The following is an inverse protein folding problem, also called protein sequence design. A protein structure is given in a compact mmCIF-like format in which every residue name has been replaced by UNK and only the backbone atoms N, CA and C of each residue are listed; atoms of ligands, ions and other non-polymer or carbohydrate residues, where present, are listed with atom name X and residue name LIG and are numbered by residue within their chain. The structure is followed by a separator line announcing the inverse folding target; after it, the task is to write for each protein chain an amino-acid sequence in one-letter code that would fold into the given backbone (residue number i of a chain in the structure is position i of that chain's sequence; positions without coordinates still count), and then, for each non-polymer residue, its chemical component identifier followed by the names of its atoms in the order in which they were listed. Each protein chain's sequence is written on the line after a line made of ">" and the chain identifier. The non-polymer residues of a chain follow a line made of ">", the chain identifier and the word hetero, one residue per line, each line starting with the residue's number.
data_IF_937249412438
#
_entry.id   IF_937249412438
#
_cell.length_a   1.000
_cell.length_b   1.000
_cell.length_c   1.000
_cell.angle_alpha   90.00
_cell.angle_beta   90.00
_cell.angle_gamma   90.00
#
_symmetry.space_group_name_H-M   'P 1'
#
loop_
_entity.id
_entity.type
_entity.pdbx_description
1 polymer ?
#
# COMPACT_ATOMS: atom_id res chain seq x y z
N UNK A 1 2.29 39.42 58.92
CA UNK A 1 2.59 38.59 58.43
C UNK A 1 3.22 38.49 56.71
N UNK A 2 3.02 39.82 56.28
CA UNK A 2 3.42 40.25 54.83
C UNK A 2 4.81 40.45 54.96
N UNK A 3 5.86 41.07 55.78
CA UNK A 3 7.27 41.18 55.77
C UNK A 3 7.85 40.65 55.62
N UNK A 4 7.54 39.72 56.17
CA UNK A 4 8.57 38.82 56.84
C UNK A 4 8.79 37.70 55.27
N UNK A 5 8.09 37.65 54.34
CA UNK A 5 8.40 36.71 53.04
C UNK A 5 9.78 37.91 51.89
N UNK A 6 9.46 39.19 52.43
CA UNK A 6 10.15 39.76 50.93
C UNK A 6 11.89 40.25 51.53
N UNK A 7 12.16 39.69 52.88
CA UNK A 7 13.78 39.42 53.42
C UNK A 7 14.43 38.78 52.87
N UNK A 8 13.73 37.56 52.74
CA UNK A 8 14.26 36.06 52.09
C UNK A 8 14.61 36.00 50.93
N UNK A 9 14.01 36.89 50.15
CA UNK A 9 14.51 37.04 48.46
C UNK A 9 15.34 37.78 47.52
N UNK A 10 16.17 38.71 48.77
CA UNK A 10 17.37 39.70 48.65
C UNK A 10 18.67 39.08 49.47
N UNK A 11 18.69 37.87 49.58
CA UNK A 11 19.81 37.50 49.41
C UNK A 11 20.53 36.17 49.12
N UNK A 12 19.85 35.77 47.95
CA UNK A 12 20.67 35.38 47.04
C UNK A 12 21.60 36.18 46.20
N UNK A 13 22.77 36.22 47.06
CA UNK A 13 23.95 36.76 46.40
C UNK A 13 24.39 35.60 45.44
N UNK A 14 24.48 36.19 44.13
CA UNK A 14 24.84 35.22 42.72
C UNK A 14 26.20 35.54 43.26
N UNK A 15 27.05 34.81 44.25
CA UNK A 15 28.51 34.64 44.22
C UNK A 15 29.04 34.74 42.64
N UNK A 16 29.86 35.73 42.25
CA UNK A 16 30.61 35.49 40.81
C UNK A 16 31.30 34.79 40.67
N UNK A 17 30.60 34.06 39.65
CA UNK A 17 31.48 32.35 39.81
C UNK A 17 32.94 32.65 39.11
N UNK A 18 33.83 31.95 39.95
CA UNK A 18 34.82 31.65 39.47
C UNK A 18 35.79 31.51 38.21
N UNK A 19 36.08 32.05 37.35
CA UNK A 19 36.54 31.51 35.61
C UNK A 19 36.64 29.80 35.38
N UNK A 20 36.86 29.18 36.31
CA UNK A 20 36.55 28.12 36.61
C UNK A 20 35.90 27.48 36.74
N UNK A 21 34.85 27.65 37.51
CA UNK A 21 33.02 27.62 37.63
C UNK A 21 32.43 27.90 36.36
N UNK A 22 32.57 29.03 35.61
CA UNK A 22 31.80 29.30 34.52
C UNK A 22 32.57 28.52 32.76
N UNK A 23 34.12 28.06 32.88
CA UNK A 23 34.76 26.69 32.13
C UNK A 23 33.08 25.64 32.34
N UNK A 24 33.69 25.11 33.69
CA UNK A 24 32.96 24.07 33.77
C UNK A 24 31.32 23.90 33.60
N UNK A 25 30.67 25.18 33.75
CA UNK A 25 29.20 25.13 33.54
C UNK A 25 29.14 25.13 31.73
N UNK A 26 30.21 25.62 31.35
CA UNK A 26 29.58 25.79 29.79
C UNK A 26 29.98 24.65 29.20
N UNK A 27 31.19 23.86 29.31
CA UNK A 27 31.53 22.44 29.50
C UNK A 27 30.05 21.33 29.26
N UNK A 28 29.58 21.72 30.76
CA UNK A 28 28.11 21.03 30.70
C UNK A 28 27.19 21.13 29.65
N UNK A 29 27.12 22.45 29.58
CA UNK A 29 26.14 22.25 28.59
C UNK A 29 26.53 22.33 27.35
N UNK A 30 27.58 22.46 26.91
CA UNK A 30 27.63 21.95 25.64
C UNK A 30 27.61 20.06 25.31
N UNK A 31 28.20 19.58 26.66
CA UNK A 31 27.79 17.83 26.78
C UNK A 31 26.29 17.66 26.68
N UNK A 32 25.74 18.40 27.59
CA UNK A 32 24.02 18.12 27.60
C UNK A 32 23.57 18.46 25.89
N UNK A 33 24.04 19.59 25.65
CA UNK A 33 23.30 19.84 24.27
C UNK A 33 23.82 19.13 23.44
N UNK A 34 24.94 18.22 22.95
CA UNK A 34 25.95 17.23 22.16
C UNK A 34 25.03 15.60 22.80
N UNK A 35 24.90 15.28 23.84
CA UNK A 35 23.84 14.17 24.07
C UNK A 35 22.03 14.61 24.12
N UNK A 36 21.51 15.64 24.43
CA UNK A 36 20.15 15.69 23.57
C UNK A 36 20.21 15.49 21.81
N UNK A 37 21.28 16.30 21.42
CA UNK A 37 21.36 15.81 19.97
C UNK A 37 21.20 14.40 19.34
N UNK A 38 22.05 13.82 20.27
CA UNK A 38 22.34 12.56 19.99
C UNK A 38 21.58 11.72 20.28
N UNK A 39 20.64 11.53 21.62
CA UNK A 39 19.10 11.09 21.63
C UNK A 39 17.98 10.92 20.45
N UNK A 40 18.14 12.52 20.38
CA UNK A 40 17.31 13.07 19.33
C UNK A 40 17.09 11.95 17.88
N UNK A 41 18.73 12.46 17.58
CA UNK A 41 19.04 11.85 16.01
C UNK A 41 19.21 9.93 15.89
N UNK A 42 19.34 9.53 17.01
CA UNK A 42 19.92 8.08 17.10
C UNK A 42 18.71 7.30 18.07
N UNK A 43 17.72 8.16 18.61
CA UNK A 43 16.84 7.51 19.55
C UNK A 43 17.28 6.11 20.04
N UNK A 44 18.28 6.16 20.96
CA UNK A 44 18.62 4.52 21.41
C UNK A 44 18.07 4.04 22.10
N UNK A 45 16.99 4.57 22.89
CA UNK A 45 16.31 4.32 23.54
C UNK A 45 14.74 3.26 23.30
N UNK A 46 14.36 4.01 21.49
CA UNK A 46 13.65 3.51 21.02
C UNK A 46 13.25 2.45 20.16
N UNK A 47 13.38 1.02 21.32
CA UNK A 47 13.48 -0.10 20.51
C UNK A 47 11.77 -0.26 19.88
N UNK A 48 11.60 -0.72 19.01
CA UNK A 48 10.49 -1.74 18.22
C UNK A 48 10.20 -0.96 16.73
N UNK A 49 9.26 -1.46 16.28
CA UNK A 49 8.66 -1.25 15.16
C UNK A 49 7.20 -0.86 14.74
N UNK A 50 7.13 -0.14 13.90
CA UNK A 50 5.39 0.06 13.59
C UNK A 50 5.08 -0.83 12.59
N UNK A 51 3.83 -1.46 12.55
CA UNK A 51 3.65 -1.85 11.13
C UNK A 51 2.44 -0.76 10.25
N UNK A 52 3.10 -0.35 9.16
CA UNK A 52 2.35 0.38 7.94
C UNK A 52 1.58 0.32 7.13
N UNK A 53 0.69 1.24 6.80
CA UNK A 53 -0.15 0.69 5.74
C UNK A 53 -0.01 1.95 4.62
N UNK A 54 -0.15 1.99 3.71
CA UNK A 54 -0.47 3.32 2.78
C UNK A 54 -1.77 3.69 2.03
N UNK A 55 -2.66 2.71 2.82
CA UNK A 55 -3.97 3.25 2.29
C UNK A 55 -4.85 3.45 3.44
N UNK A 56 -4.32 3.58 4.70
CA UNK A 56 -5.53 4.21 5.84
C UNK A 56 -6.07 3.01 6.94
N UNK A 57 -5.09 1.90 6.69
CA UNK A 57 -5.63 0.84 7.37
C UNK A 57 -6.35 -0.33 6.67
N UNK A 58 -6.93 -0.08 5.13
CA UNK A 58 -7.40 -1.29 4.26
C UNK A 58 -6.08 -1.40 3.13
N UNK A 59 -6.29 -2.89 2.72
CA UNK A 59 -5.65 -3.49 1.72
C UNK A 59 -6.76 -3.99 0.53
N UNK A 60 -6.53 -3.55 0.06
CA UNK A 60 -7.27 -3.78 -1.53
C UNK A 60 -7.02 -5.02 -2.33
N UNK A 61 -7.52 -6.65 -3.05
CA UNK A 61 -7.28 -7.40 -3.15
C UNK A 61 -6.73 -6.59 -4.59
N UNK A 62 -7.50 -5.70 -4.89
CA UNK A 62 -7.15 -5.28 -6.46
C UNK A 62 -5.43 -4.52 -6.73
N UNK A 63 -5.09 -3.81 -5.92
CA UNK A 63 -3.55 -3.93 -5.99
C UNK A 63 -2.56 -4.82 -5.43
N UNK A 64 -3.55 -5.60 -5.01
CA UNK A 64 -2.23 -7.00 -5.43
C UNK A 64 -2.36 -7.80 -6.59
N UNK A 65 -3.65 -8.12 -7.03
CA UNK A 65 -3.57 -8.99 -8.29
C UNK A 65 -2.95 -8.37 -9.18
N UNK A 66 -3.01 -7.21 -9.30
CA UNK A 66 -2.73 -6.22 -10.83
C UNK A 66 -1.18 -6.18 -10.97
N UNK A 67 -0.55 -6.29 -9.57
CA UNK A 67 1.07 -5.98 -9.84
C UNK A 67 1.62 -7.38 -9.37
N UNK A 68 0.52 -8.31 -9.54
CA UNK A 68 1.22 -10.09 -9.24
C UNK A 68 2.64 -10.55 -10.34
N UNK A 69 2.11 -10.19 -11.67
CA UNK A 69 3.31 -10.16 -12.30
C UNK A 69 4.17 -9.44 -12.56
N UNK A 70 4.08 -8.21 -11.70
CA UNK A 70 4.80 -6.73 -12.12
C UNK A 70 6.32 -7.12 -11.31
N UNK A 71 7.21 -6.93 -11.97
CA UNK A 71 8.18 -6.56 -11.25
C UNK A 71 8.88 -5.61 -10.13
N UNK A 72 9.00 -6.24 -9.04
CA UNK A 72 8.82 -5.35 -7.72
C UNK A 72 9.79 -4.04 -7.87
N UNK A 73 11.00 -4.06 -8.77
CA UNK A 73 11.67 -3.10 -9.06
C UNK A 73 11.23 -1.80 -9.72
N UNK A 74 10.58 -2.21 -10.73
CA UNK A 74 9.33 -1.06 -11.42
C UNK A 74 8.43 -0.18 -10.78
N UNK A 75 8.61 -0.87 -9.07
CA UNK A 75 7.22 -0.38 -8.36
C UNK A 75 8.07 0.59 -7.47
N UNK A 76 9.04 0.52 -7.18
CA UNK A 76 10.18 1.00 -5.88
C UNK A 76 10.94 2.13 -6.60
N UNK A 77 11.01 3.57 -6.25
CA UNK A 77 11.95 4.44 -7.16
C UNK A 77 13.23 4.56 -6.29
N UNK A 78 14.23 4.35 -7.22
CA UNK A 78 15.36 4.27 -7.02
C UNK A 78 15.93 4.61 -6.08
N UNK A 79 16.03 5.76 -5.38
CA UNK A 79 15.97 6.93 -4.28
C UNK A 79 15.31 6.66 -3.27
N UNK A 80 14.45 5.67 -3.46
CA UNK A 80 13.62 5.33 -2.10
C UNK A 80 13.92 4.89 -0.87
N UNK A 81 13.98 5.18 0.37
CA UNK A 81 13.96 4.77 2.12
C UNK A 81 13.56 3.11 2.37
N UNK A 82 12.85 2.64 0.84
CA UNK A 82 12.33 1.50 0.42
C UNK A 82 13.40 0.14 0.78
N UNK A 83 13.18 -0.93 1.37
CA UNK A 83 13.65 -1.97 1.38
C UNK A 83 12.72 -2.94 1.07
N UNK A 84 13.10 -4.22 0.46
CA UNK A 84 12.20 -5.75 -0.02
C UNK A 84 10.90 -4.76 -0.95
N UNK A 85 10.29 -5.92 -0.67
CA UNK A 85 8.79 -6.52 -1.60
C UNK A 85 7.53 -5.39 -1.70
N UNK A 86 7.58 -4.14 -2.40
CA UNK A 86 6.82 -3.65 -2.16
C UNK A 86 5.29 -3.84 -2.83
N UNK A 87 5.00 -4.68 -3.17
CA UNK A 87 3.96 -5.68 -3.74
C UNK A 87 3.07 -6.68 -2.60
N UNK A 88 4.32 -6.40 -0.91
CA UNK A 88 3.33 -7.48 -0.17
C UNK A 88 2.58 -6.00 0.67
N UNK A 89 2.40 -5.17 -0.06
CA UNK A 89 1.17 -3.87 0.86
C UNK A 89 1.42 -3.94 2.01
N UNK A 90 2.04 -4.47 3.11
CA UNK A 90 2.75 -4.43 4.27
C UNK A 90 3.68 -4.26 4.50
N UNK A 91 3.91 -2.91 5.48
CA UNK A 91 5.28 -2.89 5.70
C UNK A 91 5.87 -2.97 7.52
N UNK A 92 6.51 -2.71 7.55
CA UNK A 92 7.27 -2.26 9.32
C UNK A 92 8.13 -1.00 8.94
N UNK A 93 7.66 0.27 9.81
CA UNK A 93 8.58 1.41 9.95
C UNK A 93 9.38 0.89 11.32
N UNK A 94 10.84 1.17 11.00
CA UNK A 94 11.80 1.01 11.89
C UNK A 94 13.16 2.12 11.77
N UNK A 95 13.82 2.62 12.71
CA UNK A 95 15.13 2.80 13.13
C UNK A 95 15.88 2.24 13.10
N UNK A 96 17.26 2.32 12.22
CA UNK A 96 18.23 1.45 13.02
C UNK A 96 18.99 2.28 13.73
N UNK A 97 19.91 1.78 14.78
CA UNK A 97 20.82 2.24 15.46
C UNK A 97 22.29 2.24 14.92
N UNK A 98 22.47 0.72 14.16
CA UNK A 98 23.65 0.30 13.39
C UNK A 98 23.96 0.56 11.85
N UNK A 99 24.73 0.74 11.48
CA UNK A 99 25.11 0.45 10.20
C UNK A 99 25.44 -1.11 10.18
N UNK A 100 24.65 -1.46 8.71
CA UNK A 100 24.42 -3.02 8.36
C UNK A 100 24.08 -3.98 9.35
N UNK A 101 22.60 -3.52 9.80
CA UNK A 101 22.30 -4.43 10.30
C UNK A 101 21.35 -5.14 10.03
N UNK A 102 21.54 -6.60 10.18
CA UNK A 102 20.37 -7.61 9.95
C UNK A 102 19.14 -7.80 11.01
N UNK A 103 18.23 -7.95 10.06
CA UNK A 103 16.95 -7.42 10.30
C UNK A 103 16.12 -8.57 9.71
N UNK A 104 15.69 -9.04 10.53
CA UNK A 104 14.37 -11.13 9.87
C UNK A 104 13.20 -10.61 10.70
N UNK A 105 12.14 -10.74 9.21
CA UNK A 105 10.88 -10.31 9.54
C UNK A 105 10.42 -12.15 10.06
N UNK A 106 9.21 -12.01 10.61
CA UNK A 106 8.38 -12.60 10.35
C UNK A 106 6.93 -12.69 10.78
N UNK A 107 6.12 -13.20 9.58
CA UNK A 107 4.88 -12.25 9.27
C UNK A 107 3.67 -13.78 9.30
N UNK A 108 2.93 -13.65 10.53
CA UNK A 108 1.93 -14.81 10.49
C UNK A 108 1.05 -15.06 9.29
N UNK A 109 0.60 -16.02 9.46
CA UNK A 109 -0.58 -16.57 8.55
C UNK A 109 -1.80 -16.29 8.63
N UNK A 110 -2.58 -15.68 7.94
CA UNK A 110 -4.05 -15.50 7.93
C UNK A 110 -4.67 -15.81 6.73
N UNK A 111 -6.39 -16.05 6.72
CA UNK A 111 -7.29 -16.50 5.58
C UNK A 111 -6.62 -15.92 4.42
N UNK A 112 -5.53 -15.21 4.38
CA UNK A 112 -5.37 -14.40 3.12
C UNK A 112 -3.93 -14.48 2.58
N UNK A 113 -2.85 -14.67 3.54
CA UNK A 113 -1.52 -15.48 2.80
C UNK A 113 -1.06 -15.94 4.03
N UNK A 114 -0.11 -16.90 3.71
CA UNK A 114 0.61 -17.98 4.07
C UNK A 114 2.08 -16.87 5.62
N UNK A 115 2.17 -18.30 6.24
CA UNK A 115 3.13 -17.20 7.20
C UNK A 115 4.69 -17.48 6.29
N UNK A 116 5.08 -16.01 6.29
CA UNK A 116 6.44 -16.02 5.22
C UNK A 116 7.26 -15.34 6.62
N UNK A 117 8.87 -15.57 5.85
CA UNK A 117 9.69 -15.43 6.89
C UNK A 117 10.95 -14.36 5.70
N UNK A 118 11.34 -13.12 6.07
CA UNK A 118 12.24 -12.34 4.86
C UNK A 118 12.95 -11.63 6.10
N UNK A 119 14.50 -11.88 5.43
CA UNK A 119 15.52 -11.20 5.94
C UNK A 119 16.24 -10.04 5.12
N UNK A 120 16.97 -8.62 5.84
CA UNK A 120 17.03 -7.86 5.24
C UNK A 120 18.54 -7.28 5.56
N UNK A 121 19.04 -6.18 4.88
CA UNK A 121 20.33 -6.02 5.32
C UNK A 121 20.08 -3.75 5.54
N UNK A 122 20.22 -3.46 6.42
CA UNK A 122 19.72 -2.01 7.07
C UNK A 122 20.99 -1.37 6.44
N UNK A 123 21.85 -1.00 5.24
CA UNK A 123 22.87 -0.56 5.59
C UNK A 123 23.24 0.81 6.03
N UNK A 124 22.42 2.03 6.55
CA UNK A 124 23.12 3.16 7.17
C UNK A 124 22.38 3.04 8.72
N UNK A 125 23.29 3.90 9.58
CA UNK A 125 22.85 3.87 10.99
C UNK A 125 22.22 5.08 11.10
N UNK A 126 21.68 5.29 12.15
CA UNK A 126 20.81 6.51 12.36
C UNK A 126 19.35 6.84 11.37
N UNK A 127 18.95 5.81 10.58
CA UNK A 127 18.05 6.02 9.42
C UNK A 127 17.07 4.93 9.85
N UNK A 128 15.74 5.88 9.20
CA UNK A 128 14.47 5.42 9.13
C UNK A 128 14.23 4.62 8.35
N UNK A 129 14.30 3.13 8.24
CA UNK A 129 13.60 2.16 7.16
C UNK A 129 11.72 2.11 6.90
N UNK A 130 11.94 2.14 5.94
CA UNK A 130 10.40 1.30 5.16
C UNK A 130 10.70 -0.10 5.11
N UNK A 131 10.20 -1.15 5.77
CA UNK A 131 10.68 -2.14 5.16
C UNK A 131 9.66 -3.05 4.73
N UNK A 132 9.78 -3.73 3.49
CA UNK A 132 8.17 -4.53 2.83
C UNK A 132 9.25 -6.17 2.92
N UNK A 133 8.47 -6.94 3.76
CA UNK A 133 8.78 -8.43 3.55
C UNK A 133 7.94 -8.96 2.45
N UNK A 134 8.60 -10.03 2.07
CA UNK A 134 7.98 -10.90 1.35
C UNK A 134 6.33 -11.75 1.80
N UNK A 135 4.97 -11.32 1.27
CA UNK A 135 4.34 -12.03 1.25
C UNK A 135 3.73 -12.78 0.68
N UNK A 136 3.35 -13.90 1.06
CA UNK A 136 2.74 -15.48 -0.13
C UNK A 136 1.40 -14.98 0.02
N UNK A 137 0.74 -14.24 -0.97
CA UNK A 137 -0.87 -13.97 -0.71
C UNK A 137 -1.48 -15.37 -1.78
N UNK A 138 -2.31 -15.44 -0.80
CA UNK A 138 -3.98 -16.74 -1.48
C UNK A 138 -4.44 -15.83 -2.35
N UNK A 139 -3.89 -15.80 -3.66
CA UNK A 139 -4.73 -15.28 -5.03
C UNK A 139 -6.34 -15.55 -5.10
N UNK A 140 -6.65 -17.51 -4.72
CA UNK A 140 -7.89 -17.12 -4.78
C UNK A 140 -8.41 -16.36 -3.78
N UNK A 141 -8.46 -16.78 -1.99
CA UNK A 141 -8.73 -16.26 -0.87
C UNK A 141 -9.53 -14.68 -1.62
N UNK A 142 -8.35 -13.86 -2.44
CA UNK A 142 -8.21 -12.17 -2.41
C UNK A 142 -9.77 -12.09 -3.64
N UNK A 143 -9.43 -12.96 -4.79
CA UNK A 143 -10.66 -13.41 -5.87
C UNK A 143 -12.07 -13.08 -5.49
N UNK A 144 -12.25 -14.26 -4.16
CA UNK A 144 -13.27 -14.50 -3.37
C UNK A 144 -14.21 -13.76 -2.52
N UNK A 145 -12.91 -12.00 -2.18
CA UNK A 145 -13.25 -12.03 -0.70
C UNK A 145 -14.50 -10.84 -1.10
N UNK A 146 -15.60 -11.00 -1.49
CA UNK A 146 -16.49 -9.92 -1.85
C UNK A 146 -17.13 -8.93 -1.10
N UNK A 147 -16.70 -8.61 0.55
CA UNK A 147 -16.70 -8.30 1.08
C UNK A 147 -15.74 -7.36 2.12
N UNK A 148 -15.56 -6.20 2.82
CA UNK A 148 -14.58 -5.99 4.37
C UNK A 148 -14.78 -6.93 5.18
N UNK A 149 -13.68 -7.37 4.98
CA UNK A 149 -13.28 -8.33 6.77
C UNK A 149 -12.32 -7.52 7.64
N UNK A 150 -11.97 -7.36 8.19
CA UNK A 150 -11.49 -7.21 9.02
C UNK A 150 -9.97 -8.62 9.85
N UNK A 151 -9.21 -8.21 9.43
CA UNK A 151 -7.72 -8.88 9.64
C UNK A 151 -6.66 -8.32 10.07
N UNK A 152 -6.12 -9.75 11.56
CA UNK A 152 -4.97 -9.12 12.56
C UNK A 152 -3.60 -9.77 11.89
N UNK A 153 -2.56 -8.55 11.06
CA UNK A 153 -1.84 -8.93 11.04
C UNK A 153 -0.50 -8.93 12.39
N UNK A 154 0.05 -10.14 12.13
CA UNK A 154 0.73 -10.21 13.68
C UNK A 154 2.27 -10.13 13.01
N UNK A 155 3.31 -9.33 13.45
CA UNK A 155 4.77 -9.23 12.77
C UNK A 155 5.66 -9.88 14.30
N UNK A 156 6.65 -10.53 13.96
CA UNK A 156 7.83 -10.61 14.79
C UNK A 156 9.01 -10.04 14.12
N UNK A 157 9.69 -9.12 14.74
CA UNK A 157 10.87 -8.90 13.90
C UNK A 157 12.75 -9.37 14.85
N UNK A 158 13.37 -9.92 14.01
CA UNK A 158 14.74 -9.70 14.83
C UNK A 158 15.83 -8.60 14.74
N UNK A 159 16.17 -7.90 15.05
CA UNK A 159 17.42 -7.13 14.83
C UNK A 159 18.88 -7.33 15.65
N UNK A 160 19.83 -7.53 14.61
CA UNK A 160 20.83 -7.64 15.03
C UNK A 160 20.67 -9.40 15.79
N UNK A 161 20.18 -10.52 15.97
CA UNK A 161 19.65 -11.21 16.88
C UNK A 161 18.72 -10.98 18.03
N UNK A 162 18.60 -9.70 18.29
CA UNK A 162 18.04 -9.14 19.30
C UNK A 162 16.32 -9.06 18.66
N UNK A 163 15.63 -9.80 19.69
CA UNK A 163 14.02 -9.90 19.53
C UNK A 163 13.53 -7.93 20.12
N UNK A 164 13.08 -8.39 19.23
CA UNK A 164 11.59 -6.71 19.04
C UNK A 164 10.43 -7.08 19.82
N UNK A 165 10.03 -6.41 20.62
CA UNK A 165 8.59 -6.81 20.76
C UNK A 165 7.97 -6.84 19.57
N UNK A 166 6.48 -7.85 19.68
CA UNK A 166 5.90 -8.51 18.96
C UNK A 166 4.77 -7.29 18.77
N UNK A 167 4.29 -7.00 17.18
CA UNK A 167 3.22 -6.19 17.09
C UNK A 167 1.98 -6.93 16.53
N UNK A 168 1.05 -6.43 17.00
CA UNK A 168 -0.64 -6.95 15.96
C UNK A 168 -1.00 -5.34 15.87
N UNK A 169 -1.45 -5.43 13.86
CA UNK A 169 -2.56 -4.43 13.72
C UNK A 169 -3.45 -5.38 12.61
N UNK A 170 -4.48 -4.55 13.36
CA UNK A 170 -5.95 -4.72 12.37
C UNK A 170 -6.07 -3.88 11.44
N UNK A 171 -6.36 -4.85 10.21
CA UNK A 171 -6.21 -4.19 8.78
C UNK A 171 -7.99 -4.55 8.07
N UNK A 172 -8.58 -3.54 7.12
CA UNK A 172 -9.40 -3.88 6.95
C UNK A 172 -8.91 -4.37 5.22
N UNK A 173 -9.05 -5.72 5.07
CA UNK A 173 -8.93 -6.59 3.65
C UNK A 173 -10.46 -6.27 3.11
N UNK A 174 -10.49 -5.15 2.40
CA UNK A 174 -11.69 -4.74 0.89
C UNK A 174 -11.78 -5.75 0.20
N UNK A 175 -13.44 -5.90 -0.04
CA UNK A 175 -13.85 -6.22 -1.36
C UNK A 175 -12.93 -6.35 -2.48
N UNK A 176 -13.13 -7.74 -2.98
CA UNK A 176 -12.58 -7.33 -4.66
C UNK A 176 -13.48 -6.03 -5.80
N UNK A 177 -14.48 -6.48 -5.02
CA UNK A 177 -15.20 -5.11 -6.06
C UNK A 177 -14.72 -3.67 -5.50
N UNK A 178 -13.75 -3.38 -4.70
CA UNK A 178 -13.51 -2.28 -4.58
C UNK A 178 -11.91 -2.05 -5.36
N UNK A 179 -11.95 -0.87 -6.44
CA UNK A 179 -10.83 -0.32 -6.26
C UNK A 179 -10.38 0.69 -5.76
N UNK A 180 -9.15 1.09 -5.43
CA UNK A 180 -8.58 2.67 -5.25
C UNK A 180 -8.44 3.17 -6.27
N UNK A 181 -8.87 4.43 -6.45
CA UNK A 181 -9.01 5.54 -7.38
C UNK A 181 -7.26 6.26 -7.65
N UNK A 182 -7.40 6.59 -5.67
CA UNK A 182 -6.62 7.14 -5.58
C UNK A 182 -6.47 7.53 -3.99
N UNK A 183 -5.25 7.88 -3.69
CA UNK A 183 -5.07 8.59 -2.10
C UNK A 183 -4.62 10.07 -2.08
N UNK A 184 -4.28 10.49 -0.99
CA UNK A 184 -4.29 11.92 -0.41
C UNK A 184 -2.69 11.11 0.82
N UNK A 185 -2.00 11.49 0.42
CA UNK A 185 -0.40 11.44 1.33
C UNK A 185 -0.57 12.05 2.87
N UNK A 186 0.10 12.36 3.39
CA UNK A 186 0.38 13.12 4.82
C UNK A 186 1.16 14.70 4.04
N UNK A 187 1.30 14.59 3.16
CA UNK A 187 1.76 16.10 2.27
C UNK A 187 0.49 16.34 1.73
N UNK A 188 -0.55 16.28 2.01
CA UNK A 188 -1.61 16.46 1.34
C UNK A 188 -1.51 16.52 -0.71
N UNK A 189 -0.85 15.80 -0.90
CA UNK A 189 -0.69 15.17 -2.31
C UNK A 189 -1.58 14.08 -2.68
N UNK A 190 -2.38 14.18 -3.59
CA UNK A 190 -2.64 13.28 -4.44
C UNK A 190 -2.03 12.63 -5.37
N UNK A 191 -2.37 10.96 -5.09
CA UNK A 191 -1.45 10.05 -5.94
C UNK A 191 -2.89 9.33 -6.63
N UNK A 192 -2.50 9.39 -7.57
CA UNK A 192 -3.66 8.36 -8.70
C UNK A 192 -3.00 6.31 -8.47
N UNK A 193 -4.33 5.71 -8.54
CA UNK A 193 -4.13 4.51 -8.67
C UNK A 193 -4.69 3.71 -9.70
N UNK A 194 -5.42 4.33 -10.75
CA UNK A 194 -6.19 3.95 -11.50
C UNK A 194 -5.44 2.73 -12.66
N UNK A 195 -4.23 2.47 -12.25
CA UNK A 195 -3.12 0.96 -12.77
C UNK A 195 -4.21 -0.12 -12.38
N UNK A 196 -4.51 0.05 -11.17
CA UNK A 196 -4.98 -1.14 -10.51
C UNK A 196 -6.54 -1.56 -11.02
N UNK A 197 -6.69 -0.94 -11.91
CA UNK A 197 -7.93 -1.95 -12.42
C UNK A 197 -7.84 -2.40 -13.86
N UNK A 198 -6.62 -2.77 -13.80
CA UNK A 198 -5.67 -3.92 -14.25
C UNK A 198 -6.05 -5.27 -13.36
N UNK A 199 -6.15 -5.35 -12.23
CA UNK A 199 -7.07 -6.44 -11.82
C UNK A 199 -8.34 -6.94 -12.52
N UNK A 200 -8.73 -6.52 -12.77
CA UNK A 200 -9.84 -6.87 -13.71
C UNK A 200 -10.29 -7.52 -14.94
N UNK A 201 -9.16 -6.89 -15.69
CA UNK A 201 -9.09 -7.51 -16.78
C UNK A 201 -8.18 -8.45 -17.11
N UNK A 202 -9.14 -9.42 -17.88
CA UNK A 202 -8.80 -11.08 -17.77
C UNK A 202 -9.03 -11.67 -19.33
N UNK A 203 -7.94 -11.26 -19.73
CA UNK A 203 -8.32 -11.86 -21.65
C UNK A 203 -8.81 -13.39 -21.56
N UNK A 204 -8.48 -14.58 -20.69
CA UNK A 204 -8.19 -15.26 -20.75
C UNK A 204 -9.46 -15.97 -20.09
N UNK A 205 -10.37 -15.49 -20.21
CA UNK A 205 -12.19 -15.75 -19.11
C UNK A 205 -12.75 -16.11 -19.75
N UNK A 206 -13.55 -17.20 -19.21
CA UNK A 206 -14.23 -18.29 -20.45
C UNK A 206 -15.30 -17.69 -20.84
N UNK A 207 -15.94 -16.32 -20.45
CA UNK A 207 -16.82 -15.81 -20.79
C UNK A 207 -16.61 -15.19 -22.20
N UNK A 208 -14.87 -14.61 -22.33
CA UNK A 208 -14.77 -13.88 -23.46
C UNK A 208 -14.73 -14.89 -24.62
N UNK A 209 -13.99 -16.15 -24.58
CA UNK A 209 -14.29 -17.17 -25.17
C UNK A 209 -15.57 -17.21 -25.92
N UNK A 210 -16.73 -17.02 -25.19
CA UNK A 210 -18.10 -17.69 -25.27
C UNK A 210 -18.84 -16.47 -26.26
N UNK A 211 -18.02 -14.90 -25.60
CA UNK A 211 -18.29 -13.50 -26.24
C UNK A 211 -17.82 -13.65 -28.13
N UNK A 212 -16.70 -13.95 -28.20
CA UNK A 212 -16.29 -14.12 -29.22
C UNK A 212 -16.81 -15.62 -30.57
N UNK A 213 -17.55 -16.32 -29.83
CA UNK A 213 -17.85 -17.52 -30.51
C UNK A 213 -19.33 -16.79 -31.21
N UNK A 214 -20.04 -16.08 -29.96
CA UNK A 214 -21.22 -15.49 -30.61
C UNK A 214 -21.12 -14.30 -31.45
N UNK A 215 -19.88 -13.41 -31.38
CA UNK A 215 -19.94 -12.68 -32.63
C UNK A 215 -19.11 -13.20 -33.58
N UNK A 216 -18.74 -14.57 -34.05
CA UNK A 216 -18.53 -15.07 -35.01
C UNK A 216 -19.96 -15.86 -35.35
N UNK A 217 -20.78 -16.37 -34.63
CA UNK A 217 -22.03 -16.22 -34.95
C UNK A 217 -23.00 -15.18 -35.91
N UNK A 218 -22.76 -14.28 -35.37
CA UNK A 218 -23.08 -13.12 -36.08
C UNK A 218 -22.83 -13.45 -37.75
N UNK A 219 -22.17 -13.48 -37.89
CA UNK A 219 -21.51 -13.38 -39.36
C UNK A 219 -20.99 -12.07 -40.20
N UNK A 220 -20.56 -11.33 -38.83
CA UNK A 220 -20.11 -9.69 -39.47
C UNK A 220 -18.54 -10.27 -39.88
N UNK A 221 -17.87 -10.76 -39.18
CA UNK A 221 -16.61 -11.62 -39.33
C UNK A 221 -16.77 -12.87 -39.43
N UNK A 222 -15.86 -13.39 -40.19
CA UNK A 222 -15.29 -15.18 -40.12
C UNK A 222 -14.54 -15.20 -39.34
N UNK A 223 -13.69 -14.55 -38.77
CA UNK A 223 -12.45 -14.95 -37.56
C UNK A 223 -11.91 -13.38 -37.10
N UNK A 224 -11.55 -13.65 -35.89
CA UNK A 224 -10.70 -12.89 -34.97
C UNK A 224 -9.31 -12.74 -35.91
N UNK A 225 -8.71 -11.30 -36.32
CA UNK A 225 -7.21 -11.72 -37.07
C UNK A 225 -6.75 -10.69 -36.06
N UNK A 226 -7.30 -9.78 -35.17
CA UNK A 226 -7.12 -8.40 -34.39
C UNK A 226 -6.55 -7.32 -35.78
N UNK A 227 -5.15 -6.97 -35.59
CA UNK A 227 -4.30 -6.14 -36.36
C UNK A 227 -3.89 -6.57 -37.28
N UNK A 228 -3.57 -7.79 -37.52
CA UNK A 228 -2.77 -8.85 -38.21
C UNK A 228 -3.91 -8.84 -39.61
N UNK A 229 -3.26 -8.23 -40.87
CA UNK A 229 -3.89 -8.45 -42.29
C UNK A 229 -3.76 -6.84 -43.16
N UNK A 230 -3.73 -7.47 -44.33
CA UNK A 230 -3.36 -6.72 -45.35
C UNK A 230 -3.90 -5.47 -45.51
N UNK A 231 -3.87 -4.70 -46.62
CA UNK A 231 -4.30 -3.27 -47.37
C UNK A 231 -5.28 -2.64 -46.69
N UNK A 232 -6.23 -3.30 -45.80
CA UNK A 232 -7.40 -2.83 -45.42
C UNK A 232 -7.76 -3.25 -43.76
N UNK A 233 -6.87 -2.80 -43.35
CA UNK A 233 -6.73 -3.24 -41.99
C UNK A 233 -7.48 -2.69 -41.00
N UNK A 234 -7.69 -1.11 -41.31
CA UNK A 234 -8.82 -0.54 -40.27
C UNK A 234 -10.25 -1.42 -40.23
N UNK A 235 -10.72 -1.36 -41.53
CA UNK A 235 -12.03 -1.70 -41.79
C UNK A 235 -12.17 -3.29 -41.78
N UNK A 236 -11.14 -4.00 -41.26
CA UNK A 236 -11.20 -5.05 -40.73
C UNK A 236 -10.98 -5.35 -39.41
N UNK A 237 -10.76 -4.44 -38.73
CA UNK A 237 -10.82 -3.62 -37.25
C UNK A 237 -12.26 -3.36 -36.72
N UNK A 238 -12.85 -2.42 -37.63
CA UNK A 238 -14.11 -2.02 -37.33
C UNK A 238 -14.94 -2.71 -38.15
N UNK A 239 -15.10 -4.09 -38.25
CA UNK A 239 -15.91 -5.29 -38.44
C UNK A 239 -15.79 -6.20 -37.50
N UNK A 240 -14.86 -6.50 -36.96
CA UNK A 240 -14.37 -7.33 -35.78
C UNK A 240 -15.02 -6.29 -34.56
N UNK A 241 -14.53 -4.91 -34.53
CA UNK A 241 -15.43 -4.13 -33.13
C UNK A 241 -16.82 -4.25 -33.36
N UNK A 242 -17.52 -4.12 -34.48
CA UNK A 242 -18.73 -4.24 -34.79
C UNK A 242 -19.52 -4.78 -34.27
N UNK A 243 -18.89 -6.13 -34.58
CA UNK A 243 -19.62 -8.02 -34.56
C UNK A 243 -19.55 -7.76 -32.96
N UNK A 244 -18.61 -7.96 -32.13
CA UNK A 244 -18.49 -7.84 -30.54
C UNK A 244 -19.16 -6.98 -29.72
N UNK A 245 -19.42 -5.30 -30.16
CA UNK A 245 -20.51 -4.47 -30.23
C UNK A 245 -22.11 -5.08 -30.34
N UNK A 246 -22.28 -6.17 -31.49
CA UNK A 246 -23.57 -6.33 -31.81
C UNK A 246 -23.76 -7.31 -30.87
N UNK A 247 -23.17 -7.70 -30.51
CA UNK A 247 -23.15 -9.26 -29.16
C UNK A 247 -23.64 -8.53 -28.05
N UNK A 248 -22.80 -7.51 -27.71
CA UNK A 248 -22.58 -6.70 -26.39
C UNK A 248 -24.39 -6.04 -26.28
N UNK A 249 -24.76 -5.30 -27.48
CA UNK A 249 -25.90 -4.60 -27.24
C UNK A 249 -27.25 -5.79 -27.02
N UNK A 250 -27.13 -6.76 -27.54
CA UNK A 250 -28.25 -7.77 -27.76
C UNK A 250 -28.08 -8.37 -26.03
N UNK A 251 -27.54 -8.11 -25.61
CA UNK A 251 -26.86 -8.48 -23.75
C UNK A 251 -28.40 -7.70 -23.19
N UNK A 252 -28.41 -6.26 -23.58
CA UNK A 252 -29.49 -5.00 -22.93
C UNK A 252 -28.96 -4.83 -21.48
N UNK A 253 -27.39 -4.40 -20.99
CA UNK A 253 -26.89 -4.24 -19.73
C UNK A 253 -27.56 -2.61 -19.55
N UNK A 254 -28.44 -2.75 -18.37
CA UNK A 254 -28.65 -1.26 -17.96
C UNK A 254 -27.36 -1.11 -17.08
N UNK A 255 -27.28 0.37 -17.49
CA UNK A 255 -26.98 1.34 -16.83
C UNK A 255 -26.99 1.70 -15.07
N UNK A 256 -25.88 0.67 -14.58
CA UNK A 256 -25.83 1.41 -13.23
C UNK A 256 -24.86 2.56 -12.36
N UNK A 257 -25.69 3.48 -11.52
CA UNK A 257 -24.76 4.78 -11.11
C UNK A 257 -24.38 4.43 -9.81
N UNK A 258 -25.01 2.71 -9.29
CA UNK A 258 -24.10 2.74 -8.56
C UNK A 258 -22.60 2.57 -8.30
N UNK A 259 -21.58 3.46 -7.82
CA UNK A 259 -20.23 3.52 -8.35
C UNK A 259 -19.25 3.48 -6.41
N UNK A 260 -20.52 4.07 -5.40
CA UNK A 260 -20.09 4.15 -4.05
C UNK A 260 -19.61 2.65 -3.71
N UNK A 261 -18.78 2.53 -2.87
CA UNK A 261 -18.15 1.69 -2.23
C UNK A 261 -18.65 1.56 -0.82
N UNK A 262 -18.30 0.67 0.10
CA UNK A 262 -18.59 0.52 2.04
C UNK A 262 -18.00 1.30 2.49
N UNK A 263 -16.60 1.62 1.62
CA UNK A 263 -15.47 2.12 2.31
C UNK A 263 -15.62 4.31 2.42
N UNK A 264 -15.70 4.63 3.55
CA UNK A 264 -15.79 5.65 4.01
C UNK A 264 -14.33 6.09 4.51
N UNK A 265 -13.81 7.62 3.68
CA UNK A 265 -12.32 7.49 3.99
C UNK A 265 -12.23 9.18 3.37
N UNK A 266 -11.37 9.91 4.12
CA UNK A 266 -10.95 11.21 3.47
C UNK A 266 -9.85 10.99 3.02
N UNK A 267 -9.30 10.00 3.00
CA UNK A 267 -7.51 9.94 2.25
C UNK A 267 -7.49 9.12 1.07
N UNK A 268 -8.51 8.20 1.20
CA UNK A 268 -8.68 7.26 0.07
C UNK A 268 -10.09 7.04 -0.89
N UNK A 269 -9.78 7.06 -2.01
CA UNK A 269 -11.26 7.42 -3.40
C UNK A 269 -10.92 6.23 -3.56
N UNK A 270 -12.01 5.35 -3.66
CA UNK A 270 -12.67 4.27 -4.07
C UNK A 270 -13.65 3.91 -5.26
N UNK A 271 -13.63 3.66 -6.24
CA UNK A 271 -14.63 3.08 -7.08
C UNK A 271 -15.20 1.26 -6.54
N UNK A 272 -16.70 1.40 -6.70
CA UNK A 272 -16.98 0.06 -6.90
C UNK A 272 -17.35 -0.38 -8.82
N UNK A 273 -16.47 -1.59 -8.81
CA UNK A 273 -15.71 -2.43 -9.56
C UNK A 273 -16.73 -3.50 -9.97
N UNK A 274 -17.21 -4.37 -10.69
CA UNK A 274 -17.61 -5.75 -11.00
C UNK A 274 -16.53 -6.46 -11.61
N UNK A 275 -16.82 -7.47 -11.10
CA UNK A 275 -16.10 -8.61 -11.98
C UNK A 275 -17.03 -8.84 -13.31
N UNK A 276 -16.27 -9.58 -14.14
CA UNK A 276 -16.73 -10.21 -15.51
C UNK A 276 -18.42 -10.87 -15.01
N UNK A 277 -17.87 -11.90 -14.51
CA UNK A 277 -18.93 -12.40 -14.16
C UNK A 277 -20.15 -11.88 -13.58
N UNK A 278 -20.15 -11.20 -12.79
CA UNK A 278 -21.36 -10.28 -11.59
C UNK A 278 -21.79 -9.09 -12.82
N UNK A 279 -20.60 -8.57 -13.65
CA UNK A 279 -21.79 -8.04 -14.53
C UNK A 279 -22.67 -8.49 -15.53
N UNK A 280 -21.91 -9.58 -15.99
CA UNK A 280 -22.88 -10.66 -17.14
C UNK A 280 -24.41 -11.30 -16.28
N UNK A 281 -24.31 -11.56 -14.96
CA UNK A 281 -25.26 -12.05 -14.63
C UNK A 281 -26.32 -10.94 -14.01
N UNK A 282 -25.55 -10.04 -13.52
CA UNK A 282 -26.48 -9.00 -12.94
C UNK A 282 -27.20 -8.43 -14.55
N UNK A 283 -26.65 -8.27 -15.50
CA UNK A 283 -26.54 -7.55 -16.66
C UNK A 283 -26.80 -5.92 -16.41
N UNK A 284 -25.77 -5.13 -15.52
CA UNK A 284 -26.17 -4.07 -14.67
C UNK A 284 -24.14 -3.43 -14.89
N UNK A 285 -24.09 -2.90 -15.42
CA UNK A 285 -22.61 -2.66 -15.37
C UNK A 285 -22.40 -0.64 -15.19
N UNK A 286 -21.35 -0.22 -15.11
CA UNK A 286 -21.00 0.85 -14.56
C UNK A 286 -20.23 1.29 -15.85
N UNK A 287 -19.61 2.86 -15.75
CA UNK A 287 -18.77 2.93 -17.01
C UNK A 287 -17.35 2.55 -16.90
N UNK A 288 -16.57 1.72 -16.01
CA UNK A 288 -15.66 0.84 -15.38
C UNK A 288 -15.67 -0.31 -16.22
N UNK A 289 -17.14 -0.57 -15.45
CA UNK A 289 -17.40 -2.11 -16.09
C UNK A 289 -17.65 -2.94 -17.32
N UNK A 290 -17.50 -1.00 -18.10
CA UNK A 290 -18.01 -1.44 -19.57
C UNK A 290 -16.66 -1.70 -20.33
N UNK A 291 -15.56 -1.29 -19.60
CA UNK A 291 -14.24 -0.47 -20.19
C UNK A 291 -13.28 -1.32 -20.01
N UNK A 292 -13.81 -2.50 -18.79
CA UNK A 292 -13.13 -3.93 -19.07
C UNK A 292 -13.18 -4.51 -20.20
#
# INVERSE_FOLDING_TARGET
>A
LFRSLTDSVEKWNMKQLDKWQWSTLILSAILVMAFSVFIYRYEPFKSGFEITDQLGGNIFPATILSTATTDANLIVPADSDYIGNPKSCIAIRLKNSYANSKLRIEVAETPFFSQSVSEFILPKAGKEYLVFPDIIWNYQALRDNNQAVPVSISVKAELNKKELPQRLKTISMRSINECPLGYVDDKMKFHDTGEFFAAYVNEEHPQIDKLLREALDTRIVNRFLGYQGNAHQSENVDKQVYALWNVLQKRNFKYSSTTNTSLSSNVVYTQRVRTLDDALESSQINCVDRSE
#
